data_IF_196509877364
#
_entry.id   IF_196509877364
#
_cell.length_a   1.000
_cell.length_b   1.000
_cell.length_c   1.000
_cell.angle_alpha   90.00
_cell.angle_beta   90.00
_cell.angle_gamma   90.00
#
_symmetry.space_group_name_H-M   'P 1'
#
loop_
_entity.id
_entity.type
_entity.pdbx_description
1 polymer ?
#
# COMPACT_ATOMS: atom_id res chain seq x y z
N UNK A 1 -0.73 20.59 -0.60
CA UNK A 1 0.28 20.60 0.29
C UNK A 1 1.37 19.65 0.08
N UNK A 2 1.72 18.60 -0.07
CA UNK A 2 2.63 18.23 -0.45
C UNK A 2 4.00 18.30 -0.90
N UNK A 3 3.36 19.06 -2.58
CA UNK A 3 4.72 19.35 -3.15
C UNK A 3 4.98 21.03 -2.51
N UNK A 4 4.34 21.48 -2.20
CA UNK A 4 5.03 22.96 -1.32
C UNK A 4 5.49 22.93 -0.15
N UNK A 5 5.22 21.47 0.92
CA UNK A 5 5.49 21.71 2.43
C UNK A 5 6.64 20.42 2.62
N UNK A 6 6.61 19.30 1.98
CA UNK A 6 7.32 18.33 1.88
C UNK A 6 8.30 18.47 0.96
N UNK A 7 9.97 17.32 1.12
CA UNK A 7 10.89 17.08 0.26
C UNK A 7 10.69 16.13 -0.53
N UNK A 8 10.48 16.22 -1.69
CA UNK A 8 10.91 14.91 -2.88
C UNK A 8 12.20 14.25 -2.95
N UNK A 9 11.61 12.43 -2.31
CA UNK A 9 13.14 12.05 -2.72
C UNK A 9 13.40 11.80 -4.80
N UNK A 10 12.01 11.66 -4.75
CA UNK A 10 12.44 11.34 -6.63
C UNK A 10 11.31 12.76 -7.13
N UNK A 11 11.99 13.85 -7.85
CA UNK A 11 10.75 14.45 -8.21
C UNK A 11 9.62 13.92 -9.28
N UNK A 12 8.58 14.30 -8.78
CA UNK A 12 7.15 13.58 -9.32
C UNK A 12 6.61 14.85 -10.46
N UNK A 13 6.13 14.65 -11.24
CA UNK A 13 4.86 15.51 -11.64
C UNK A 13 3.42 15.04 -11.11
N UNK A 14 2.96 16.18 -11.16
CA UNK A 14 1.57 16.00 -10.07
C UNK A 14 0.50 14.97 -11.22
N UNK A 15 0.59 15.25 -12.35
CA UNK A 15 0.21 13.89 -13.31
C UNK A 15 0.69 12.75 -13.14
N UNK A 16 1.76 12.44 -13.10
CA UNK A 16 1.94 11.06 -12.69
C UNK A 16 1.87 10.31 -11.27
N UNK A 17 1.86 11.07 -10.26
CA UNK A 17 1.21 10.92 -9.14
C UNK A 17 -0.58 10.68 -8.85
N UNK A 18 -1.07 11.37 -9.51
CA UNK A 18 -2.63 11.21 -9.94
C UNK A 18 -2.90 10.30 -10.88
N UNK A 19 -2.07 9.52 -11.89
CA UNK A 19 -1.87 8.22 -12.66
C UNK A 19 -1.76 7.24 -11.88
N UNK A 20 -0.84 7.34 -10.82
CA UNK A 20 -0.29 6.20 -9.88
C UNK A 20 -1.42 5.95 -8.85
N UNK A 21 -2.37 7.18 -8.17
CA UNK A 21 -3.68 6.85 -7.37
C UNK A 21 -4.76 6.20 -8.04
N UNK A 22 -4.81 6.48 -9.59
CA UNK A 22 -5.82 5.83 -10.24
C UNK A 22 -5.63 4.19 -10.89
N UNK A 23 -4.27 4.38 -11.03
CA UNK A 23 -3.35 2.54 -11.26
C UNK A 23 -3.70 1.75 -9.41
N UNK A 24 -3.66 2.42 -8.38
CA UNK A 24 -3.30 1.48 -7.73
C UNK A 24 -5.28 1.69 -7.31
N UNK A 25 -6.23 2.45 -7.66
CA UNK A 25 -7.52 2.34 -7.36
C UNK A 25 -7.41 1.15 -8.46
N UNK A 26 -7.51 1.64 -9.57
CA UNK A 26 -7.66 0.16 -10.62
C UNK A 26 -7.93 -0.59 -9.94
N UNK A 27 -6.47 -1.07 -9.39
CA UNK A 27 -6.24 -2.67 -8.75
C UNK A 27 -7.68 -2.97 -7.87
N UNK A 28 -7.80 -2.12 -7.26
CA UNK A 28 -9.25 -2.68 -6.15
C UNK A 28 -10.16 -2.90 -6.68
N UNK A 29 -10.68 -2.17 -7.99
CA UNK A 29 -11.90 -1.99 -8.83
C UNK A 29 -11.81 -3.56 -9.49
N UNK A 30 -10.79 -4.20 -9.66
CA UNK A 30 -10.57 -5.43 -10.81
C UNK A 30 -11.91 -6.07 -10.69
N UNK A 31 -11.84 -6.74 -9.18
CA UNK A 31 -12.42 -7.78 -8.64
C UNK A 31 -13.83 -7.50 -9.22
N UNK A 32 -14.24 -6.12 -9.23
CA UNK A 32 -15.74 -5.91 -9.20
C UNK A 32 -16.12 -5.41 -10.81
N UNK A 33 -15.19 -5.82 -11.43
CA UNK A 33 -15.49 -5.24 -13.50
C UNK A 33 -16.27 -6.75 -13.78
N UNK A 34 -17.91 -6.51 -14.15
CA UNK A 34 -18.34 -6.63 -15.05
C UNK A 34 -17.53 -7.69 -16.23
N UNK A 35 -17.52 -8.83 -16.35
CA UNK A 35 -17.32 -9.54 -17.82
C UNK A 35 -18.16 -10.75 -18.44
N UNK A 36 -18.23 -10.92 -19.24
CA UNK A 36 -18.90 -11.48 -20.12
C UNK A 36 -19.01 -13.00 -19.23
N UNK A 37 -18.39 -13.36 -18.58
CA UNK A 37 -18.55 -14.88 -17.55
C UNK A 37 -18.79 -14.52 -16.12
N UNK A 38 -18.78 -12.89 -15.06
CA UNK A 38 -18.85 -12.73 -14.11
C UNK A 38 -19.71 -11.04 -13.98
N UNK A 39 -20.99 -11.78 -13.50
CA UNK A 39 -21.31 -10.40 -12.97
C UNK A 39 -21.38 -10.19 -11.50
N UNK A 40 -21.28 -9.08 -11.11
CA UNK A 40 -21.05 -8.03 -9.65
C UNK A 40 -22.71 -8.52 -8.93
N UNK A 41 -22.20 -9.36 -7.90
CA UNK A 41 -23.57 -9.37 -7.09
C UNK A 41 -23.76 -7.71 -6.08
N UNK A 42 -25.07 -7.88 -5.56
CA UNK A 42 -25.37 -6.67 -5.06
C UNK A 42 -24.56 -6.73 -3.19
N UNK A 43 -24.39 -7.81 -2.97
CA UNK A 43 -22.94 -7.52 -1.94
C UNK A 43 -22.16 -7.49 -2.10
N UNK A 44 -21.41 -7.70 -3.80
CA UNK A 44 -20.23 -6.84 -3.92
C UNK A 44 -20.08 -5.53 -3.99
N UNK A 45 -21.17 -4.65 -4.35
CA UNK A 45 -21.28 -3.60 -4.69
C UNK A 45 -21.15 -2.84 -3.31
N UNK A 46 -22.03 -3.20 -2.15
CA UNK A 46 -22.44 -2.22 -0.99
C UNK A 46 -20.80 -3.01 -0.65
N UNK A 47 -19.86 -4.00 -0.43
CA UNK A 47 -18.53 -3.97 -0.04
C UNK A 47 -17.81 -3.08 -0.41
N UNK A 48 -17.97 -3.40 -2.25
CA UNK A 48 -16.94 -2.05 -2.48
C UNK A 48 -17.53 -0.64 -2.22
N UNK A 49 -19.14 -0.38 -1.86
CA UNK A 49 -19.02 1.05 -1.76
C UNK A 49 -18.48 1.35 0.42
N UNK A 50 -18.66 0.23 1.05
CA UNK A 50 -18.36 0.15 2.45
C UNK A 50 -16.61 0.43 2.05
N UNK A 51 -15.95 -0.05 1.29
CA UNK A 51 -14.48 0.30 1.15
C UNK A 51 -13.87 0.95 0.42
N UNK A 52 -14.29 1.69 -0.17
CA UNK A 52 -14.40 2.89 -1.47
C UNK A 52 -13.34 3.90 -0.33
N UNK A 53 -13.80 4.51 0.78
CA UNK A 53 -13.00 5.28 1.60
C UNK A 53 -11.49 4.80 2.32
N UNK A 54 -11.62 3.80 2.77
CA UNK A 54 -10.25 3.64 3.17
C UNK A 54 -9.32 2.72 1.99
N UNK A 55 -10.01 2.54 0.87
CA UNK A 55 -8.91 2.13 -0.41
C UNK A 55 -8.33 3.33 -1.28
N UNK A 56 -9.35 4.28 -1.04
CA UNK A 56 -8.88 5.38 -1.68
C UNK A 56 -7.90 6.70 -1.09
N UNK A 57 -7.94 6.53 0.55
CA UNK A 57 -6.67 6.58 1.90
C UNK A 57 -5.67 6.13 1.46
N UNK A 58 -5.94 4.50 1.13
CA UNK A 58 -4.71 3.76 1.30
C UNK A 58 -4.05 4.20 0.05
N UNK A 59 -4.69 4.22 -1.22
CA UNK A 59 -4.11 4.59 -2.49
C UNK A 59 -3.50 5.84 -2.65
N UNK A 60 -4.04 7.22 -1.96
CA UNK A 60 -3.42 8.23 -1.76
C UNK A 60 -1.94 7.93 -1.25
N UNK A 61 -2.03 7.31 0.17
CA UNK A 61 -0.71 7.18 1.08
C UNK A 61 0.33 6.42 0.30
N UNK A 62 0.09 5.86 -0.49
CA UNK A 62 1.46 4.77 -1.31
C UNK A 62 1.43 5.35 -2.72
N UNK A 63 0.64 6.16 -3.65
CA UNK A 63 0.99 6.80 -4.34
C UNK A 63 1.45 8.53 -4.57
N UNK A 64 0.94 9.22 -3.79
CA UNK A 64 1.46 10.74 -3.50
C UNK A 64 2.59 10.68 -2.35
N UNK A 65 2.20 10.01 -0.73
CA UNK A 65 2.33 10.45 0.43
C UNK A 65 3.98 9.63 0.20
N UNK A 66 3.93 8.84 -0.58
CA UNK A 66 5.26 7.81 -0.39
C UNK A 66 6.42 8.41 -1.40
N UNK A 67 6.30 9.66 -1.95
CA UNK A 67 7.31 10.28 -2.88
C UNK A 67 8.37 11.06 -2.04
N UNK A 68 7.73 11.46 -0.47
CA UNK A 68 8.59 12.16 -0.06
C UNK A 68 9.73 11.51 0.92
N UNK A 69 10.62 12.22 1.87
CA UNK A 69 11.38 11.74 2.62
C UNK A 69 10.92 11.58 4.29
N UNK A 70 12.15 11.06 5.23
CA UNK A 70 10.72 10.62 6.72
C UNK A 70 10.69 12.33 7.06
N UNK A 71 10.78 13.58 7.14
CA UNK A 71 10.16 14.63 7.86
C UNK A 71 9.00 14.49 6.97
N UNK A 72 8.78 14.71 5.02
CA UNK A 72 7.92 14.65 4.81
C UNK A 72 6.78 14.08 4.96
N UNK A 73 7.23 12.81 5.33
CA UNK A 73 5.96 11.62 5.59
C UNK A 73 5.71 11.79 6.87
N UNK A 74 6.08 12.92 7.70
CA UNK A 74 5.53 12.75 9.03
C UNK A 74 4.14 14.29 9.26
N UNK A 75 5.38 14.99 8.14
CA UNK A 75 4.01 16.01 7.40
C UNK A 75 2.85 15.84 7.12
N UNK A 76 3.06 14.52 6.36
CA UNK A 76 1.64 14.50 5.61
C UNK A 76 1.29 13.31 6.39
N UNK A 77 1.96 12.32 7.15
CA UNK A 77 0.77 11.89 8.31
C UNK A 77 0.30 12.94 9.17
N UNK A 78 0.45 14.23 9.66
CA UNK A 78 -0.36 14.85 10.30
C UNK A 78 -1.24 15.74 9.46
N UNK A 79 -1.16 16.11 8.37
CA UNK A 79 -2.00 16.90 7.07
C UNK A 79 -3.28 15.55 6.96
N UNK A 80 -2.79 14.34 6.77
CA UNK A 80 -3.97 13.70 6.20
C UNK A 80 -4.83 13.41 7.15
N UNK A 81 -4.51 13.02 8.58
CA UNK A 81 -4.94 13.01 9.93
C UNK A 81 -5.97 13.63 10.42
N UNK A 82 -5.17 15.09 9.90
CA UNK A 82 -6.43 16.16 10.14
C UNK A 82 -7.46 16.68 8.87
N UNK A 83 -7.28 16.35 7.71
CA UNK A 83 -7.83 16.40 6.97
C UNK A 83 -9.10 15.41 6.82
N UNK A 84 -8.46 14.05 7.30
CA UNK A 84 -10.14 13.12 7.57
C UNK A 84 -10.67 13.32 8.76
N UNK A 85 -10.34 14.53 10.02
CA UNK A 85 -10.85 14.64 11.42
C UNK A 85 -12.16 15.80 10.75
N UNK A 86 -11.33 16.30 10.02
CA UNK A 86 -12.10 17.61 9.23
C UNK A 86 -13.67 17.01 8.15
N UNK A 87 -13.58 16.25 7.89
CA UNK A 87 -14.32 15.68 6.47
C UNK A 87 -14.82 14.62 7.61
N UNK A 88 -14.69 14.37 8.42
CA UNK A 88 -15.51 13.38 9.58
C UNK A 88 -15.42 12.09 9.27
N UNK A 89 -14.79 11.80 8.84
CA UNK A 89 -14.06 10.36 7.90
C UNK A 89 -14.34 9.24 9.23
N UNK A 90 -15.15 7.86 9.00
CA UNK A 90 -15.65 7.43 10.23
C UNK A 90 -14.16 5.72 9.75
N UNK A 91 -13.73 6.46 9.38
CA UNK A 91 -11.63 5.72 8.75
C UNK A 91 -10.70 6.13 9.54
N UNK A 92 -10.67 6.36 10.68
CA UNK A 92 -9.64 6.81 11.80
C UNK A 92 -8.68 5.67 11.28
N UNK A 93 -7.51 6.34 11.06
CA UNK A 93 -5.95 5.31 11.55
C UNK A 93 -5.73 5.69 13.35
N UNK A 94 -5.54 4.09 13.68
CA UNK A 94 -4.82 4.20 15.13
C UNK A 94 -4.49 5.48 15.47
N UNK A 95 -4.26 5.89 16.43
CA UNK A 95 -3.35 6.95 17.36
C UNK A 95 -1.75 6.75 17.32
N UNK A 96 -1.61 5.27 17.32
CA UNK A 96 0.08 5.20 17.66
C UNK A 96 0.34 5.06 16.43
N UNK A 97 1.63 5.25 15.51
CA UNK A 97 2.50 5.35 14.39
C UNK A 97 1.93 5.93 13.51
N UNK A 98 2.81 5.75 12.34
CA UNK A 98 2.56 6.46 11.19
C UNK A 98 1.33 6.03 10.12
N UNK A 99 0.81 6.73 9.59
CA UNK A 99 -0.55 6.17 8.63
C UNK A 99 0.22 5.35 7.53
N UNK A 100 1.51 5.25 7.47
CA UNK A 100 2.31 4.45 6.43
C UNK A 100 2.51 2.37 7.43
N UNK A 101 2.35 3.05 8.62
CA UNK A 101 2.83 1.61 9.01
C UNK A 101 1.50 0.86 9.15
N UNK A 102 0.16 1.13 8.44
CA UNK A 102 -0.94 0.28 8.46
C UNK A 102 -1.07 0.17 7.21
N UNK A 103 -2.50 -1.00 6.71
CA UNK A 103 -2.84 -1.74 5.58
C UNK A 103 -4.11 -1.91 5.90
N UNK A 104 -5.03 -1.71 5.33
CA UNK A 104 -6.99 -1.54 5.43
C UNK A 104 -6.95 -3.51 4.83
N UNK A 105 -7.27 -3.87 6.04
CA UNK A 105 -8.19 -5.47 5.78
C UNK A 105 -9.10 -5.17 5.55
N UNK A 106 -10.14 -5.53 3.76
CA UNK A 106 -11.14 -5.01 3.11
C UNK A 106 -12.19 -6.05 3.76
N UNK A 107 -11.97 -6.99 4.85
CA UNK A 107 -12.25 -8.41 4.70
C UNK A 107 -12.79 -7.97 6.77
N UNK A 108 -11.98 -7.63 7.69
CA UNK A 108 -12.58 -7.25 8.83
C UNK A 108 -13.01 -6.04 8.85
N UNK A 109 -13.00 -4.61 8.07
CA UNK A 109 -13.68 -3.50 8.05
C UNK A 109 -12.78 -2.58 8.75
N UNK A 110 -11.28 -3.17 9.27
CA UNK A 110 -9.91 -2.37 9.76
C UNK A 110 -8.55 -1.97 9.36
N UNK A 111 -8.05 -0.93 9.84
CA UNK A 111 -6.70 -0.95 9.48
C UNK A 111 -5.94 -1.75 10.66
N UNK A 112 -4.99 -2.42 9.88
CA UNK A 112 -4.14 -3.51 10.55
C UNK A 112 -2.17 -3.13 10.36
N UNK A 113 -1.86 -3.27 11.49
CA UNK A 113 -0.28 -2.80 11.63
C UNK A 113 0.57 -3.96 10.04
N UNK A 114 1.33 -3.36 9.70
CA UNK A 114 2.11 -4.49 8.40
C UNK A 114 3.04 -5.41 9.32
N UNK A 115 3.33 -4.94 10.91
CA UNK A 115 3.84 -6.38 11.58
C UNK A 115 2.86 -7.19 12.02
N UNK A 116 1.93 -7.21 11.83
CA UNK A 116 1.08 -8.16 12.46
C UNK A 116 0.73 -9.27 11.50
N UNK A 117 1.40 -9.46 10.41
CA UNK A 117 1.28 -10.36 9.30
C UNK A 117 3.29 -10.75 9.74
N UNK A 118 3.59 -10.85 9.88
CA UNK A 118 4.88 -11.02 10.31
C UNK A 118 5.07 -11.35 12.48
N UNK A 119 4.22 -11.90 12.83
CA UNK A 119 4.30 -11.98 14.53
C UNK A 119 4.16 -13.65 14.42
N UNK A 120 3.68 -14.59 13.36
CA UNK A 120 3.85 -15.94 13.70
C UNK A 120 5.40 -16.67 12.51
N UNK A 121 6.50 -15.14 11.72
CA UNK A 121 7.18 -15.73 11.29
C UNK A 121 8.44 -17.01 12.04
N UNK A 122 8.36 -17.95 12.00
CA UNK A 122 9.34 -18.74 12.35
C UNK A 122 10.72 -19.24 11.08
N UNK A 123 12.06 -19.83 11.65
CA UNK A 123 12.86 -19.66 10.73
C UNK A 123 12.79 -21.49 10.23
N UNK A 124 12.68 -21.55 9.42
CA UNK A 124 12.30 -22.61 8.95
C UNK A 124 14.20 -23.33 8.86
N UNK A 125 14.44 -24.51 10.56
CA UNK A 125 15.84 -25.14 10.43
C UNK A 125 16.30 -25.81 9.17
N UNK A 126 16.03 -26.22 8.10
CA UNK A 126 16.32 -26.75 7.25
C UNK A 126 16.98 -25.35 5.95
N UNK A 127 16.81 -24.58 5.90
CA UNK A 127 17.28 -23.37 4.76
C UNK A 127 19.08 -22.82 5.27
N UNK A 128 19.87 -22.56 4.15
CA UNK A 128 20.60 -22.43 4.78
C UNK A 128 20.66 -20.74 5.34
N UNK A 129 21.56 -20.65 5.90
CA UNK A 129 21.96 -18.57 6.40
C UNK A 129 21.67 -18.05 4.90
N UNK A 130 22.18 -18.10 3.67
CA UNK A 130 21.82 -17.31 2.42
C UNK A 130 20.09 -17.29 1.96
N UNK A 131 19.67 -18.55 2.92
CA UNK A 131 17.89 -18.38 2.26
C UNK A 131 17.08 -17.80 3.43
N UNK A 132 17.42 -17.47 4.36
CA UNK A 132 16.57 -16.95 5.34
C UNK A 132 16.36 -15.51 5.08
N UNK A 133 15.01 -15.45 4.67
CA UNK A 133 14.59 -13.87 4.23
C UNK A 133 13.83 -13.55 5.70
N UNK A 134 14.01 -12.68 6.37
CA UNK A 134 13.54 -11.80 7.52
C UNK A 134 12.38 -11.49 7.08
N UNK A 135 10.66 -11.44 7.14
CA UNK A 135 9.97 -10.05 6.71
C UNK A 135 10.12 -9.11 7.50
N UNK A 136 11.25 -8.13 7.50
CA UNK A 136 10.60 -6.53 8.02
C UNK A 136 9.32 -6.03 7.06
N UNK A 137 9.00 -5.34 8.21
CA UNK A 137 8.02 -4.24 7.79
C UNK A 137 8.21 -3.64 5.97
N UNK A 138 8.88 -3.17 6.21
CA UNK A 138 9.72 -2.58 4.57
C UNK A 138 9.01 -3.84 3.44
N UNK A 139 9.49 -4.53 4.07
CA UNK A 139 9.75 -6.16 2.98
C UNK A 139 8.19 -6.32 2.90
N UNK A 140 7.78 -6.34 3.85
CA UNK A 140 6.01 -6.92 3.46
C UNK A 140 5.01 -6.05 2.75
N UNK A 141 5.71 -4.76 3.22
CA UNK A 141 4.53 -3.62 2.56
C UNK A 141 5.11 -3.59 1.18
N UNK A 142 6.19 -3.60 0.90
CA UNK A 142 6.86 -3.57 -0.38
C UNK A 142 6.39 -4.51 -1.63
N UNK A 143 6.94 -6.10 -1.05
CA UNK A 143 5.93 -7.33 -1.78
C UNK A 143 4.67 -7.18 -1.55
N UNK A 144 3.58 -6.76 -0.72
CA UNK A 144 2.11 -6.40 -0.68
C UNK A 144 1.63 -5.31 -1.91
N UNK A 145 2.75 -4.18 -2.32
CA UNK A 145 2.40 -3.49 -3.71
C UNK A 145 2.61 -3.74 -4.51
N UNK A 146 4.20 -4.61 -4.74
CA UNK A 146 4.46 -5.31 -5.86
C UNK A 146 3.61 -6.24 -6.57
N UNK A 147 3.03 -6.71 -5.57
CA UNK A 147 1.79 -8.14 -5.86
C UNK A 147 0.72 -7.63 -6.03
N UNK A 148 -0.20 -6.60 -5.85
CA UNK A 148 -1.09 -5.43 -6.41
C UNK A 148 -1.05 -5.20 -7.28
N UNK A 149 0.15 -4.85 -7.79
CA UNK A 149 0.19 -4.06 -9.07
C UNK A 149 0.45 -5.14 -10.33
N UNK A 150 1.24 -5.90 -9.79
CA UNK A 150 1.66 -6.97 -11.27
C UNK A 150 0.42 -8.14 -11.38
N UNK A 151 -0.45 -8.71 -10.46
CA UNK A 151 -1.54 -9.43 -10.43
C UNK A 151 -2.47 -8.78 -11.10
N UNK A 152 -2.31 -7.25 -11.06
CA UNK A 152 -3.49 -6.86 -12.25
C UNK A 152 -2.67 -5.67 -13.45
N UNK A 153 -1.60 -6.73 -14.09
CA UNK A 153 -1.21 -6.50 -15.11
C UNK A 153 -0.45 -4.68 -15.22
N UNK A 154 -0.24 -4.24 -14.43
CA UNK A 154 0.43 -2.87 -14.01
C UNK A 154 1.95 -2.98 -14.12
N UNK A 155 2.42 -2.18 -15.11
CA UNK A 155 4.23 -2.28 -14.65
C UNK A 155 4.81 -1.49 -13.21
N UNK A 156 5.45 -1.96 -12.60
CA UNK A 156 5.98 -1.34 -11.57
C UNK A 156 7.85 -1.48 -11.88
N UNK A 157 8.03 -0.10 -11.28
CA UNK A 157 9.82 -0.19 -11.10
C UNK A 157 10.48 0.54 -10.23
N UNK A 158 11.24 -0.38 -9.19
CA UNK A 158 12.31 -0.42 -8.08
C UNK A 158 13.42 0.83 -8.00
N UNK A 159 13.58 2.03 -8.13
CA UNK A 159 14.68 2.51 -8.25
C UNK A 159 14.83 2.53 -7.05
N UNK A 160 16.19 2.39 -6.72
CA UNK A 160 17.10 2.37 -5.09
C UNK A 160 18.41 1.84 -5.70
N UNK A 161 19.15 2.51 -4.19
CA UNK A 161 20.66 1.69 -4.20
C UNK A 161 20.16 0.34 -4.00
N UNK A 162 21.50 -0.57 -3.65
CA UNK A 162 21.93 -1.55 -4.04
C UNK A 162 22.10 -2.16 -2.36
N UNK A 163 21.34 -3.01 -2.24
CA UNK A 163 21.02 -3.78 -0.53
C UNK A 163 19.46 -3.16 -0.28
N UNK A 164 18.70 -2.88 -1.18
CA UNK A 164 17.44 -2.81 -0.68
C UNK A 164 16.17 -3.56 -0.91
N UNK A 165 16.58 -4.49 -0.82
CA UNK A 165 15.43 -5.64 -1.34
C UNK A 165 15.49 -5.92 -2.16
N UNK A 166 15.51 -5.39 -3.26
CA UNK A 166 14.73 -4.97 -4.57
C UNK A 166 14.57 -6.01 -5.35
N UNK A 167 15.49 -6.67 -5.88
CA UNK A 167 15.63 -8.19 -6.91
C UNK A 167 15.30 -9.24 -5.48
N UNK A 168 15.43 -9.23 -4.30
CA UNK A 168 15.15 -10.42 -3.48
C UNK A 168 13.18 -9.82 -3.56
N UNK A 169 12.62 -9.11 -2.99
CA UNK A 169 11.33 -8.80 -3.22
C UNK A 169 10.80 -9.57 -5.00
N UNK A 170 11.03 -9.31 -5.89
CA UNK A 170 10.73 -9.42 -7.10
C UNK A 170 11.26 -11.16 -7.62
N UNK A 171 12.06 -11.44 -7.27
CA UNK A 171 12.31 -12.59 -6.88
C UNK A 171 11.22 -14.03 -5.79
N UNK A 172 11.19 -13.61 -4.74
CA UNK A 172 10.19 -14.12 -3.58
C UNK A 172 8.44 -13.91 -4.71
N UNK A 173 8.55 -12.60 -5.24
CA UNK A 173 7.27 -12.91 -6.14
C UNK A 173 7.18 -14.10 -7.75
N UNK A 174 8.04 -13.78 -8.17
CA UNK A 174 8.46 -14.57 -9.07
C UNK A 174 8.49 -16.44 -8.71
N UNK A 175 8.45 -16.17 -7.24
CA UNK A 175 8.35 -17.85 -6.89
C UNK A 175 6.92 -18.40 -6.18
N UNK A 176 5.90 -17.38 -5.86
CA UNK A 176 4.43 -17.20 -5.45
C UNK A 176 3.55 -17.79 -6.18
#
# INVERSE_FOLDING_TARGET
>A
FMKKNCKEIVTSQVNALAQNLMKLMDCYFEPYKETEYKKVSAEDLDNLESNLEPLFIFSLVWSVGCTVDLEGRRKFNHYLRDQMAKFSSKWQFPSEGMIYDYRFNQKEKVYQLWSDQNKNFEIDPKLSYGEIVVPTNDYTRMLYLMKLLLTNKKHVMCPGPTGTCKTLNAYTLLQS
#
